data_IF_747675253782
#
_entry.id   IF_747675253782
#
_cell.length_a   1.000
_cell.length_b   1.000
_cell.length_c   1.000
_cell.angle_alpha   90.00
_cell.angle_beta   90.00
_cell.angle_gamma   90.00
#
_symmetry.space_group_name_H-M   'P 1'
#
loop_
_entity.id
_entity.type
_entity.pdbx_description
1 polymer ?
#
# COMPACT_ATOMS: atom_id res chain seq x y z
N UNK A 1 -18.61 3.44 11.62
CA UNK A 1 -16.99 2.24 11.14
C UNK A 1 -16.41 2.84 12.22
N UNK A 2 -16.82 1.19 12.59
CA UNK A 2 -16.02 0.54 13.76
C UNK A 2 -14.79 -0.57 12.54
N UNK A 3 -13.20 -0.35 13.67
CA UNK A 3 -11.96 -0.93 13.26
C UNK A 3 -11.52 -1.81 14.10
N UNK A 4 -11.64 -3.36 13.26
CA UNK A 4 -11.01 -4.24 13.82
C UNK A 4 -9.93 -4.79 14.40
N UNK A 5 -8.93 -4.10 13.78
CA UNK A 5 -7.65 -4.21 13.67
C UNK A 5 -7.23 -3.39 12.74
N UNK A 6 -5.74 -2.42 13.34
CA UNK A 6 -5.35 -1.57 12.51
C UNK A 6 -3.56 -1.69 12.45
N UNK A 7 -2.71 -1.70 11.53
CA UNK A 7 -1.14 -2.13 12.08
C UNK A 7 -0.38 -0.70 11.50
N UNK A 8 0.62 -0.12 11.47
CA UNK A 8 1.48 0.36 10.77
C UNK A 8 2.67 0.49 11.38
N UNK A 9 3.97 -0.05 10.00
CA UNK A 9 5.00 0.33 10.41
C UNK A 9 5.98 0.89 10.07
N UNK A 10 7.37 1.69 9.79
CA UNK A 10 7.62 2.27 9.00
C UNK A 10 9.57 1.40 9.02
N UNK A 11 9.97 1.45 7.71
CA UNK A 11 11.25 1.36 7.60
C UNK A 11 11.70 1.90 6.75
N UNK A 12 13.20 2.78 7.06
CA UNK A 12 14.19 3.29 5.89
C UNK A 12 14.81 3.04 4.56
N UNK A 13 13.80 2.66 3.69
CA UNK A 13 14.06 1.64 2.38
C UNK A 13 14.73 2.64 1.68
N UNK A 14 14.21 4.05 1.00
CA UNK A 14 15.10 4.90 0.43
C UNK A 14 16.03 6.01 0.80
N UNK A 15 17.10 6.11 -0.19
CA UNK A 15 17.68 7.68 0.41
C UNK A 15 17.25 9.12 0.34
N UNK A 16 17.73 9.65 1.46
CA UNK A 16 17.24 11.03 1.76
C UNK A 16 17.73 11.91 0.42
N UNK A 17 16.89 12.20 -0.14
CA UNK A 17 17.31 13.60 -1.14
C UNK A 17 17.33 12.98 -2.45
N UNK A 18 17.52 11.23 -2.62
CA UNK A 18 17.13 10.80 -4.07
C UNK A 18 16.10 10.25 -4.45
N UNK A 19 15.39 9.88 -3.76
CA UNK A 19 13.88 9.14 -3.95
C UNK A 19 13.78 7.83 -4.33
N UNK A 20 14.75 7.04 -4.74
CA UNK A 20 14.60 5.85 -5.49
C UNK A 20 14.83 4.60 -4.22
N UNK A 21 13.97 4.25 -4.53
CA UNK A 21 13.75 2.21 -3.68
C UNK A 21 15.24 1.61 -3.53
N UNK A 22 16.11 1.23 -2.97
CA UNK A 22 17.47 0.32 -3.26
C UNK A 22 17.20 -0.68 -4.03
N UNK A 23 16.16 -1.10 -3.89
CA UNK A 23 15.82 -2.72 -4.90
C UNK A 23 15.49 -2.17 -6.25
N UNK A 24 15.03 -0.88 -6.81
CA UNK A 24 15.11 -0.34 -8.00
C UNK A 24 16.19 -0.22 -8.68
N UNK A 25 16.93 0.74 -7.95
CA UNK A 25 18.13 1.24 -7.86
C UNK A 25 19.48 -0.36 -8.27
N UNK A 26 19.02 -1.36 -7.72
CA UNK A 26 19.85 -2.69 -8.09
C UNK A 26 19.80 -2.72 -9.25
N UNK A 27 18.74 -2.95 -9.62
CA UNK A 27 17.83 -3.60 -11.01
C UNK A 27 18.31 -2.86 -12.21
N UNK A 28 18.85 -1.65 -11.63
CA UNK A 28 19.32 -0.71 -12.78
C UNK A 28 21.50 -0.83 -13.36
N UNK A 29 21.68 -2.15 -12.61
CA UNK A 29 22.80 -2.93 -13.15
C UNK A 29 24.16 -2.15 -12.10
N UNK A 30 23.95 -0.85 -11.75
CA UNK A 30 25.01 -1.09 -10.66
C UNK A 30 24.68 -1.06 -9.28
N UNK A 31 25.05 -2.27 -8.39
CA UNK A 31 24.60 -2.29 -7.08
C UNK A 31 25.77 -1.88 -6.38
N UNK A 32 25.57 -0.53 -5.36
CA UNK A 32 26.71 -0.41 -4.41
C UNK A 32 26.52 -0.75 -3.42
N UNK A 33 28.19 -1.06 -2.63
CA UNK A 33 27.96 -1.89 -2.04
C UNK A 33 28.54 -1.20 -0.34
N UNK A 34 28.48 -0.16 -0.54
CA UNK A 34 28.67 0.64 0.50
C UNK A 34 27.50 0.17 1.90
N UNK A 35 28.09 0.81 3.29
CA UNK A 35 27.14 0.50 4.44
C UNK A 35 25.65 0.42 4.02
N UNK A 36 25.39 1.80 3.87
CA UNK A 36 24.19 2.55 3.54
C UNK A 36 23.31 1.76 2.84
N UNK A 37 23.94 1.05 1.36
CA UNK A 37 23.65 0.02 0.73
C UNK A 37 22.58 -0.63 1.21
N UNK A 38 23.52 -1.65 2.14
CA UNK A 38 23.32 -3.03 2.40
C UNK A 38 23.01 -2.63 3.77
N UNK A 39 21.94 -1.36 4.38
CA UNK A 39 21.31 -1.20 5.54
C UNK A 39 20.11 -1.08 4.85
N UNK A 40 19.64 -0.47 3.93
CA UNK A 40 18.50 -0.29 2.79
C UNK A 40 18.03 -1.58 2.19
N UNK A 41 18.88 -2.47 1.74
CA UNK A 41 18.35 -3.24 1.42
C UNK A 41 17.84 -4.50 2.35
N UNK A 42 18.81 -4.52 3.82
CA UNK A 42 18.16 -5.18 4.61
C UNK A 42 16.34 -4.92 5.44
N UNK A 43 16.65 -3.55 5.22
CA UNK A 43 15.16 -2.54 5.77
C UNK A 43 14.38 -3.36 4.75
N UNK A 44 14.83 -3.37 3.62
CA UNK A 44 13.19 -3.62 2.32
C UNK A 44 13.18 -5.07 2.57
N UNK A 45 13.87 -6.17 2.98
CA UNK A 45 13.73 -7.34 3.12
C UNK A 45 13.40 -7.48 4.59
N UNK A 46 13.51 -6.88 5.18
CA UNK A 46 12.55 -7.17 6.41
C UNK A 46 11.46 -6.63 6.55
N UNK A 47 11.06 -5.29 5.70
CA UNK A 47 9.80 -4.73 5.93
C UNK A 47 9.22 -5.55 5.05
N UNK A 48 9.39 -6.38 4.04
CA UNK A 48 8.97 -7.23 3.20
C UNK A 48 8.05 -8.39 4.26
N UNK A 49 8.95 -9.20 5.11
CA UNK A 49 9.08 -10.10 6.12
C UNK A 49 8.19 -9.60 6.74
N UNK A 50 7.99 -8.52 7.68
CA UNK A 50 6.85 -8.08 8.82
C UNK A 50 5.30 -8.03 8.02
N UNK A 51 5.73 -7.67 6.80
CA UNK A 51 4.32 -7.41 5.88
C UNK A 51 3.30 -9.13 5.74
N UNK A 52 4.31 -9.52 5.54
CA UNK A 52 3.94 -10.91 4.82
C UNK A 52 3.53 -12.04 6.37
N UNK A 53 4.02 -11.79 7.66
CA UNK A 53 4.11 -11.81 8.94
C UNK A 53 2.52 -11.42 9.59
N UNK A 54 2.22 -10.16 9.01
CA UNK A 54 0.72 -9.10 9.61
C UNK A 54 -0.25 -9.76 8.42
N UNK A 55 0.13 -10.14 6.94
CA UNK A 55 -0.85 -10.83 6.78
C UNK A 55 -1.20 -12.16 6.93
N UNK A 56 0.01 -12.59 7.20
CA UNK A 56 -0.52 -14.01 7.41
C UNK A 56 -1.45 -14.21 8.87
N UNK A 57 -1.20 -13.33 9.99
CA UNK A 57 -2.42 -12.86 10.91
C UNK A 57 -2.87 -12.23 10.85
N UNK A 58 -3.43 -12.20 10.10
CA UNK A 58 -4.79 -11.59 9.27
C UNK A 58 -5.71 -12.59 8.50
N UNK A 59 -5.44 -13.57 7.97
CA UNK A 59 -5.90 -14.48 7.31
C UNK A 59 -7.52 -14.71 7.36
N UNK A 60 -7.84 -14.50 8.89
CA UNK A 60 -9.54 -14.77 9.13
C UNK A 60 -9.75 -13.72 8.87
N UNK A 61 -9.68 -12.46 8.89
CA UNK A 61 -9.99 -11.15 8.09
C UNK A 61 -9.99 -10.66 6.86
N UNK A 62 -8.95 -11.36 6.07
CA UNK A 62 -9.06 -11.10 4.68
C UNK A 62 -10.04 -12.55 3.84
N UNK A 63 -10.28 -13.40 4.84
CA UNK A 63 -10.93 -14.68 3.94
C UNK A 63 -12.75 -13.81 3.90
N UNK A 64 -12.92 -13.01 5.06
CA UNK A 64 -14.33 -12.24 5.07
C UNK A 64 -14.52 -11.38 4.62
N UNK A 65 -13.55 -10.43 4.35
CA UNK A 65 -13.33 -9.38 3.32
C UNK A 65 -14.40 -9.42 2.04
N UNK A 66 -15.19 -8.97 1.79
CA UNK A 66 -15.68 -8.80 0.33
C UNK A 66 -14.53 -7.99 -0.83
N UNK A 67 -14.28 -6.86 0.20
CA UNK A 67 -12.92 -6.26 -1.01
C UNK A 67 -11.64 -5.48 -0.19
N UNK A 68 -10.61 -5.41 -0.82
CA UNK A 68 -9.71 -5.38 -0.72
C UNK A 68 -8.88 -4.17 -1.01
N UNK A 69 -8.78 -3.27 -0.71
CA UNK A 69 -8.29 -2.28 -1.42
C UNK A 69 -6.92 -1.91 -0.94
N UNK A 70 -6.28 -1.73 -2.44
CA UNK A 70 -4.66 -1.88 -1.96
C UNK A 70 -4.12 -0.92 -2.86
N UNK A 71 -2.87 -0.20 -2.34
CA UNK A 71 -2.02 0.61 -3.21
C UNK A 71 -0.33 0.28 -2.56
N UNK A 72 0.08 -0.02 -3.43
CA UNK A 72 1.72 -0.42 -3.43
C UNK A 72 2.09 -0.04 -5.01
N UNK A 73 2.42 1.36 -5.21
CA UNK A 73 3.33 1.60 -6.17
C UNK A 73 4.43 0.93 -7.10
N UNK A 74 5.08 0.05 -6.10
CA UNK A 74 6.37 -0.15 -5.76
C UNK A 74 6.21 -1.51 -5.02
N UNK A 75 6.66 -2.63 -5.67
CA UNK A 75 6.64 -3.80 -5.18
C UNK A 75 5.74 -4.70 -5.15
N UNK A 76 4.48 -4.31 -5.67
CA UNK A 76 3.13 -4.98 -5.48
C UNK A 76 3.42 -6.61 -5.66
N UNK A 77 4.02 -7.18 -6.66
CA UNK A 77 4.65 -8.40 -6.73
C UNK A 77 4.80 -9.72 -5.64
N UNK A 78 5.87 -8.55 -4.49
CA UNK A 78 6.42 -9.22 -3.47
C UNK A 78 5.15 -9.31 -2.18
N UNK A 79 4.08 -8.74 -2.47
CA UNK A 79 2.67 -8.73 -1.95
C UNK A 79 2.20 -10.33 -2.25
N UNK A 80 2.24 -10.65 -3.38
CA UNK A 80 1.37 -11.75 -3.78
C UNK A 80 2.76 -13.07 -4.45
N UNK A 81 3.78 -12.79 -3.12
CA UNK A 81 5.25 -13.76 -3.78
C UNK A 81 4.62 -15.24 -3.31
N UNK A 82 3.59 -15.67 -2.27
CA UNK A 82 3.88 -16.96 -1.68
C UNK A 82 2.36 -17.65 -2.42
N UNK A 83 2.30 -18.90 -3.51
CA UNK A 83 1.83 -19.67 -3.97
C UNK A 83 0.54 -19.87 -2.89
N UNK A 84 0.48 -19.79 -1.83
CA UNK A 84 -0.71 -19.91 -0.85
C UNK A 84 -0.60 -18.51 0.14
N UNK A 85 -0.13 -17.70 -0.16
CA UNK A 85 -0.10 -16.46 0.60
C UNK A 85 -1.73 -15.70 0.82
N UNK A 86 -2.05 -15.27 1.96
CA UNK A 86 -2.98 -14.79 2.36
C UNK A 86 -4.03 -13.45 1.30
N UNK A 87 -3.08 -13.40 0.02
CA UNK A 87 -3.59 -12.98 -0.61
C UNK A 87 -3.18 -13.25 -2.29
N UNK A 88 -3.93 -13.66 -3.45
CA UNK A 88 -3.44 -13.95 -4.15
C UNK A 88 -3.62 -13.61 -5.73
N UNK A 89 -2.97 -13.44 -6.40
CA UNK A 89 -2.79 -12.77 -7.91
C UNK A 89 -3.83 -12.69 -8.64
N UNK A 90 -4.52 -12.27 -8.94
CA UNK A 90 -6.07 -12.53 -9.78
C UNK A 90 -7.45 -12.58 -8.98
N UNK A 91 -7.07 -11.94 -7.12
CA UNK A 91 -8.18 -12.34 -6.68
C UNK A 91 -9.11 -11.42 -6.98
N UNK A 92 -10.35 -11.49 -7.05
CA UNK A 92 -11.26 -9.97 -8.18
C UNK A 92 -11.67 -9.37 -6.50
N UNK A 93 -11.56 -10.17 -5.29
CA UNK A 93 -11.88 -8.98 -4.75
C UNK A 93 -10.89 -7.60 -4.30
N UNK A 94 -9.10 -7.81 -5.03
CA UNK A 94 -8.38 -7.00 -5.30
C UNK A 94 -8.48 -5.93 -5.77
N UNK A 95 -8.71 -4.50 -5.54
CA UNK A 95 -9.12 -3.20 -5.96
C UNK A 95 -7.81 -2.44 -6.02
N UNK A 96 -8.09 -1.55 -6.61
CA UNK A 96 -7.40 -0.17 -6.44
C UNK A 96 -7.81 1.18 -6.01
N UNK A 97 -6.94 1.13 -5.16
CA UNK A 97 -7.81 2.86 -4.59
C UNK A 97 -7.98 4.03 -5.68
N UNK A 98 -9.33 4.33 -6.35
CA UNK A 98 -9.20 4.90 -7.27
C UNK A 98 -8.81 6.79 -7.27
N UNK A 99 -8.00 7.07 -6.09
CA UNK A 99 -7.75 8.36 -6.01
C UNK A 99 -6.46 8.13 -5.58
N UNK A 100 -5.83 9.85 -5.13
CA UNK A 100 -4.44 9.86 -4.43
C UNK A 100 -4.71 9.57 -3.25
N UNK A 101 -3.77 8.65 -2.89
CA UNK A 101 -3.43 8.59 -1.59
C UNK A 101 -2.50 9.24 -1.20
N UNK A 102 -2.03 9.60 0.12
CA UNK A 102 -0.94 10.09 1.11
C UNK A 102 0.08 9.17 1.76
N UNK A 103 0.94 9.18 2.37
CA UNK A 103 1.79 8.49 2.97
C UNK A 103 0.77 7.58 4.12
N UNK A 104 1.42 6.33 3.73
CA UNK A 104 0.48 5.36 4.78
C UNK A 104 1.11 5.01 6.15
N UNK A 105 -0.12 6.12 6.79
CA UNK A 105 -0.58 6.24 7.46
C UNK A 105 -1.93 5.41 8.44
N UNK A 106 -1.62 5.38 9.88
CA UNK A 106 -3.21 5.04 10.29
C UNK A 106 -4.53 5.72 9.86
N UNK A 107 -4.05 7.68 10.25
CA UNK A 107 -5.43 8.72 9.25
C UNK A 107 -5.12 8.55 8.43
N UNK A 108 -4.27 8.30 7.42
CA UNK A 108 -4.58 8.23 5.71
C UNK A 108 -5.73 7.17 5.33
N UNK A 109 -5.37 5.88 6.43
CA UNK A 109 -6.40 4.71 5.79
C UNK A 109 -8.01 4.68 6.85
N UNK A 110 -8.08 5.44 7.79
CA UNK A 110 -9.25 6.32 8.01
C UNK A 110 -10.06 7.17 6.95
N UNK A 111 -9.30 7.85 6.36
CA UNK A 111 -9.79 8.46 5.16
C UNK A 111 -9.74 8.25 4.10
N UNK A 112 -9.09 7.06 3.69
CA UNK A 112 -9.76 6.46 2.67
C UNK A 112 -10.66 5.83 2.54
N UNK A 113 -10.60 4.97 4.04
CA UNK A 113 -12.52 4.02 4.10
C UNK A 113 -13.21 4.75 3.69
N UNK A 114 -12.93 6.33 4.88
CA UNK A 114 -14.00 7.33 4.98
C UNK A 114 -14.56 7.28 3.58
N UNK A 115 -13.72 8.09 2.59
CA UNK A 115 -13.87 8.34 0.79
C UNK A 115 -14.63 7.10 0.18
N UNK A 116 -14.27 5.41 0.31
CA UNK A 116 -14.23 4.64 -0.21
C UNK A 116 -15.97 4.16 -0.14
N UNK A 117 -16.35 4.73 1.70
CA UNK A 117 -17.82 4.07 2.22
C UNK A 117 -18.75 5.55 2.31
N UNK A 118 -18.43 6.21 1.58
CA UNK A 118 -18.99 7.54 1.57
C UNK A 118 -20.13 7.74 -0.03
N UNK A 119 -21.24 8.12 0.12
CA UNK A 119 -21.76 8.70 -1.34
C UNK A 119 -21.46 10.20 -1.28
N UNK A 120 -21.44 10.84 -2.72
CA UNK A 120 -21.13 11.88 -3.12
C UNK A 120 -22.37 12.00 -4.09
N UNK A 121 -23.24 13.41 -3.15
CA UNK A 121 -24.35 13.40 -4.43
C UNK A 121 -24.24 15.23 -4.50
N UNK A 122 -23.78 14.90 -5.74
CA UNK A 122 -24.05 15.95 -7.22
C UNK A 122 -25.00 16.40 -7.62
N UNK A 123 -25.68 18.00 -8.08
CA UNK A 123 -26.49 18.44 -8.46
C UNK A 123 -26.19 18.25 -10.43
N UNK A 124 -27.23 18.37 -11.34
CA UNK A 124 -27.21 18.36 -12.48
C UNK A 124 -26.35 19.21 -13.09
N UNK A 125 -26.31 20.41 -12.15
CA UNK A 125 -25.17 21.10 -13.01
C UNK A 125 -23.96 21.06 -12.29
N UNK A 126 -23.16 20.27 -11.56
CA UNK A 126 -21.94 19.67 -11.51
C UNK A 126 -20.89 19.27 -12.28
N UNK A 127 -19.80 20.53 -12.59
CA UNK A 127 -18.87 20.35 -13.32
C UNK A 127 -18.47 19.01 -12.86
N UNK A 128 -17.83 18.36 -14.33
CA UNK A 128 -16.72 17.06 -14.21
C UNK A 128 -15.55 17.47 -13.01
N UNK A 129 -15.22 18.36 -13.60
CA UNK A 129 -14.03 18.82 -12.32
C UNK A 129 -14.01 18.75 -11.06
N UNK A 130 -15.25 19.35 -10.82
CA UNK A 130 -16.14 19.37 -9.55
C UNK A 130 -15.85 17.84 -8.64
N UNK A 131 -16.35 16.69 -9.87
CA UNK A 131 -16.24 15.46 -9.57
C UNK A 131 -14.67 14.69 -8.85
N UNK A 132 -13.87 15.60 -9.79
CA UNK A 132 -12.77 15.22 -9.78
C UNK A 132 -11.53 15.39 -8.35
N UNK A 133 -12.25 16.75 -7.64
CA UNK A 133 -11.70 17.43 -6.49
C UNK A 133 -11.94 16.48 -5.32
N UNK A 134 -10.67 16.18 -4.55
CA UNK A 134 -10.74 15.64 -3.23
C UNK A 134 -11.90 16.68 -2.16
N UNK A 135 -12.84 16.08 -1.62
CA UNK A 135 -13.07 17.27 -0.72
C UNK A 135 -12.02 17.34 0.35
N UNK A 136 -12.05 19.12 0.39
CA UNK A 136 -10.83 19.64 1.80
C UNK A 136 -11.15 18.86 2.65
#
# INVERSE_FOLDING_TARGET
NEILAHKTFHRYTVRARRGTAQGMRDAQGTMPKSAGASIRRYNEAALLKEIQELLASWTSYLKEAECIFLRAPYNQALLFSSKHGPLQRGDPRIRRIPFSTRRATFREVERVHGTLSSLLVYGSNTTVADLTSSPR
#
